data_IF_903265870708
#
_entry.id   IF_903265870708
#
_cell.length_a   1.000
_cell.length_b   1.000
_cell.length_c   1.000
_cell.angle_alpha   90.00
_cell.angle_beta   90.00
_cell.angle_gamma   90.00
#
_symmetry.space_group_name_H-M   'P 1'
#
loop_
_entity.id
_entity.type
_entity.pdbx_description
1 polymer ?
#
# COMPACT_ATOMS: atom_id res chain seq x y z
N UNK A 1 8.98 0.54 12.72
CA UNK A 1 8.05 -0.17 12.97
C UNK A 1 8.19 -1.40 13.21
N UNK A 2 6.90 -1.96 14.35
CA UNK A 2 7.14 -3.34 14.49
C UNK A 2 5.66 -4.19 13.09
N UNK A 3 6.13 -5.22 13.02
CA UNK A 3 5.12 -6.02 12.25
C UNK A 3 3.64 -6.13 12.56
N UNK A 4 3.59 -6.08 13.96
CA UNK A 4 1.88 -6.03 14.80
C UNK A 4 1.57 -4.16 14.06
N UNK A 5 2.12 -3.59 14.34
CA UNK A 5 1.60 -2.15 13.54
C UNK A 5 1.02 -1.70 12.52
N UNK A 6 2.65 -2.30 11.68
CA UNK A 6 2.30 -2.28 10.41
C UNK A 6 0.63 -2.73 9.74
N UNK A 7 0.60 -4.13 10.32
CA UNK A 7 -0.37 -5.23 10.26
C UNK A 7 -2.17 -4.34 10.67
N UNK A 8 -1.87 -3.30 11.86
CA UNK A 8 -2.86 -2.64 12.72
C UNK A 8 -3.20 -1.97 11.37
N UNK A 9 -2.08 -0.80 11.11
CA UNK A 9 -2.03 -0.11 10.30
C UNK A 9 -2.66 -0.70 8.85
N UNK A 10 -2.89 -1.56 8.48
CA UNK A 10 -3.08 -2.39 7.11
C UNK A 10 -4.63 -2.60 7.55
N UNK A 11 -4.95 -3.22 8.35
CA UNK A 11 -6.40 -3.43 8.28
C UNK A 11 -7.37 -2.32 9.18
N UNK A 12 -6.49 -0.99 9.79
CA UNK A 12 -7.37 0.25 9.73
C UNK A 12 -7.69 0.49 7.90
N UNK A 13 -6.59 0.64 7.33
CA UNK A 13 -7.12 1.06 6.21
C UNK A 13 -7.82 0.59 5.40
N UNK A 14 -8.15 -1.13 5.67
CA UNK A 14 -9.05 -2.08 4.84
C UNK A 14 -10.39 -1.76 5.27
N UNK A 15 -10.85 -1.23 6.65
CA UNK A 15 -11.89 -1.34 7.16
C UNK A 15 -12.48 0.29 6.92
N UNK A 16 -11.69 0.89 6.54
CA UNK A 16 -11.98 2.26 6.16
C UNK A 16 -12.45 2.68 4.91
N UNK A 17 -12.04 1.56 3.99
CA UNK A 17 -11.67 1.82 2.62
C UNK A 17 -13.82 1.28 2.59
N UNK A 18 -13.36 0.06 3.32
CA UNK A 18 -14.56 -0.66 3.13
C UNK A 18 -16.15 0.37 3.75
N UNK A 19 -15.79 1.26 4.88
CA UNK A 19 -16.97 1.76 5.61
C UNK A 19 -17.62 3.19 4.21
N UNK A 20 -16.20 3.56 3.59
CA UNK A 20 -16.65 4.36 2.06
C UNK A 20 -16.97 3.45 0.98
N UNK A 21 -17.06 2.31 0.87
CA UNK A 21 -17.40 1.18 -0.19
C UNK A 21 -16.22 1.57 -1.28
N UNK A 22 -14.69 1.36 -0.83
CA UNK A 22 -13.62 1.70 -1.63
C UNK A 22 -13.00 0.45 -2.05
N UNK A 23 -13.51 -0.54 -3.56
CA UNK A 23 -12.90 -1.94 -3.39
C UNK A 23 -11.56 -1.92 -3.91
N UNK A 24 -10.67 -2.96 -3.21
CA UNK A 24 -9.34 -2.81 -3.31
C UNK A 24 -9.44 -4.10 -4.72
N UNK A 25 -8.57 -4.48 -5.44
CA UNK A 25 -8.10 -5.44 -6.27
C UNK A 25 -7.80 -6.74 -5.21
N UNK A 26 -8.17 -7.74 -5.77
CA UNK A 26 -8.15 -9.44 -5.15
C UNK A 26 -6.87 -9.42 -4.22
N UNK A 27 -5.34 -8.92 -5.16
CA UNK A 27 -4.07 -8.81 -4.46
C UNK A 27 -4.17 -8.49 -3.00
N UNK A 28 -4.60 -7.07 -3.13
CA UNK A 28 -4.72 -6.63 -1.68
C UNK A 28 -5.08 -7.49 -0.29
N UNK A 29 -5.56 -8.78 -0.40
CA UNK A 29 -6.29 -9.62 0.24
C UNK A 29 -5.21 -10.67 0.46
N UNK A 30 -3.81 -10.91 -0.29
CA UNK A 30 -3.40 -11.93 -0.08
C UNK A 30 -2.60 -12.13 1.02
N UNK A 31 -2.44 -13.25 1.58
CA UNK A 31 -2.20 -13.73 2.55
C UNK A 31 -0.36 -13.96 2.14
N UNK A 32 0.32 -14.49 3.03
CA UNK A 32 1.75 -14.84 2.78
C UNK A 32 2.31 -16.35 1.87
N UNK A 33 0.89 -17.13 1.97
CA UNK A 33 0.49 -18.69 1.31
C UNK A 33 0.35 -17.86 -0.20
N UNK A 34 -0.98 -17.39 0.08
CA UNK A 34 -1.18 -16.88 -1.72
C UNK A 34 0.17 -16.39 -2.52
N UNK A 35 0.72 -15.52 -1.71
CA UNK A 35 2.03 -15.15 -2.30
C UNK A 35 2.95 -15.93 -2.80
N UNK A 36 3.26 -17.25 -1.85
CA UNK A 36 4.17 -17.91 -1.99
C UNK A 36 3.35 -18.97 -3.50
N UNK A 37 2.11 -19.10 -3.52
CA UNK A 37 1.81 -20.32 -4.28
C UNK A 37 1.42 -19.50 -6.09
N UNK A 38 1.45 -18.20 -5.73
CA UNK A 38 1.22 -17.17 -6.98
C UNK A 38 2.21 -17.69 -8.14
N UNK A 39 1.70 -17.42 -9.15
CA UNK A 39 2.15 -17.61 -10.46
C UNK A 39 2.75 -16.09 -10.79
N UNK A 40 4.01 -16.05 -10.53
CA UNK A 40 4.89 -14.99 -10.54
C UNK A 40 4.95 -14.40 -12.05
N UNK A 41 4.50 -15.33 -12.93
CA UNK A 41 5.17 -14.98 -14.84
C UNK A 41 3.91 -14.48 -15.12
N UNK A 42 2.60 -14.69 -14.35
CA UNK A 42 1.67 -13.68 -14.82
C UNK A 42 1.51 -12.80 -14.05
N UNK A 43 1.81 -12.55 -12.72
CA UNK A 43 1.85 -11.47 -11.79
C UNK A 43 3.01 -10.23 -11.86
N UNK A 44 3.82 -10.26 -12.96
CA UNK A 44 4.88 -9.81 -12.52
C UNK A 44 4.53 -7.85 -12.70
N UNK A 45 4.01 -7.80 -12.84
CA UNK A 45 3.68 -6.63 -13.33
C UNK A 45 3.38 -5.89 -11.35
N UNK A 46 2.93 -6.37 -10.72
CA UNK A 46 2.30 -6.66 -9.08
C UNK A 46 3.92 -5.98 -8.86
N UNK A 47 4.70 -6.80 -8.43
CA UNK A 47 6.51 -6.95 -8.30
C UNK A 47 6.81 -5.91 -8.61
N UNK A 48 7.00 -5.66 -10.31
CA UNK A 48 7.55 -4.48 -10.83
C UNK A 48 7.32 -3.11 -11.04
N UNK A 49 6.08 -3.03 -11.06
CA UNK A 49 5.44 -1.21 -10.65
C UNK A 49 5.12 -1.33 -9.06
N UNK A 50 5.67 -2.27 -7.91
CA UNK A 50 5.89 -1.80 -6.68
C UNK A 50 4.06 -1.37 -5.76
N UNK A 51 3.19 -2.75 -6.80
CA UNK A 51 1.93 -2.20 -6.41
C UNK A 51 1.47 -2.72 -5.00
N UNK A 52 0.26 -2.36 -4.24
CA UNK A 52 0.07 -3.09 -3.41
C UNK A 52 0.19 -1.98 -1.90
N UNK A 53 0.38 -2.60 -1.02
CA UNK A 53 0.19 -1.85 0.54
C UNK A 53 2.10 -1.40 1.03
N UNK A 54 1.49 -0.19 0.90
CA UNK A 54 2.89 0.38 1.84
C UNK A 54 2.59 1.07 2.82
N UNK A 55 3.21 1.34 3.60
CA UNK A 55 2.99 1.62 5.29
C UNK A 55 4.56 2.10 6.12
N UNK A 56 4.66 3.78 6.27
CA UNK A 56 5.72 4.14 6.60
C UNK A 56 5.95 5.27 7.84
N UNK A 57 7.02 4.97 8.56
CA UNK A 57 7.01 6.00 9.90
C UNK A 57 7.85 7.22 9.55
N UNK A 58 8.15 7.27 8.09
CA UNK A 58 9.68 7.73 7.19
C UNK A 58 10.48 7.52 7.98
N UNK A 59 11.33 6.48 8.68
CA UNK A 59 12.16 6.20 9.33
C UNK A 59 12.23 6.89 10.75
N UNK A 60 11.24 8.04 11.09
CA UNK A 60 11.36 8.38 12.40
C UNK A 60 10.95 7.66 13.99
N UNK A 61 10.45 6.55 13.63
CA UNK A 61 10.04 5.73 14.69
C UNK A 61 8.41 5.95 15.44
N UNK A 62 8.20 7.00 14.51
CA UNK A 62 6.69 7.93 15.30
C UNK A 62 5.29 8.00 14.55
N UNK A 63 5.25 6.83 14.31
CA UNK A 63 4.14 6.32 13.04
C UNK A 63 2.81 7.46 13.32
N UNK A 64 2.89 6.90 14.46
CA UNK A 64 0.69 7.98 14.71
C UNK A 64 0.93 9.03 14.95
N UNK A 65 2.08 10.11 14.79
CA UNK A 65 2.33 11.47 14.28
C UNK A 65 2.83 11.83 12.88
N UNK A 66 3.86 10.89 12.95
CA UNK A 66 4.55 11.05 11.40
C UNK A 66 4.66 9.88 10.34
N UNK A 67 3.82 9.28 9.62
CA UNK A 67 3.40 8.73 8.71
C UNK A 67 2.82 8.40 7.77
N UNK A 68 2.17 7.39 6.99
CA UNK A 68 1.38 7.12 6.14
C UNK A 68 1.00 5.36 5.71
N UNK A 69 -0.03 5.81 5.74
CA UNK A 69 -0.71 4.07 4.97
C UNK A 69 -1.18 4.05 3.45
N UNK A 70 -0.18 3.18 2.58
CA UNK A 70 -1.57 3.82 1.30
C UNK A 70 -1.31 2.33 0.63
N UNK A 71 -2.01 1.98 -0.62
CA UNK A 71 -2.14 1.40 -1.41
C UNK A 71 -1.76 1.63 -2.75
N UNK A 72 -1.10 0.77 -3.48
CA UNK A 72 -0.65 1.40 -5.21
C UNK A 72 -1.27 0.63 -5.98
N UNK A 73 -2.44 1.13 -6.55
CA UNK A 73 -3.88 0.63 -7.44
C UNK A 73 -2.84 -0.04 -8.90
N UNK A 74 -2.04 1.21 -9.29
CA UNK A 74 -1.27 0.98 -10.80
C UNK A 74 -0.58 1.99 -10.60
N UNK A 75 0.66 1.61 -11.26
CA UNK A 75 1.87 2.42 -11.78
C UNK A 75 2.61 1.66 -13.03
N UNK A 76 3.59 2.59 -13.36
CA UNK A 76 4.66 2.07 -14.44
C UNK A 76 5.22 0.62 -14.03
N UNK A 77 5.39 -0.04 -14.93
CA UNK A 77 6.42 -1.13 -15.08
C UNK A 77 7.28 -1.12 -16.14
N UNK A 78 8.19 -1.91 -16.58
CA UNK A 78 8.93 -1.82 -17.89
C UNK A 78 8.18 -2.88 -19.01
N UNK A 79 6.71 -3.49 -18.63
CA UNK A 79 6.37 -4.10 -19.26
C UNK A 79 5.00 -3.22 -19.66
N UNK A 80 4.40 -2.43 -18.88
CA UNK A 80 3.54 -1.81 -19.58
C UNK A 80 2.93 -0.44 -19.94
N UNK A 81 4.30 0.47 -19.60
CA UNK A 81 4.50 1.40 -21.18
C UNK A 81 3.69 2.55 -20.21
N UNK A 82 2.26 2.66 -18.79
CA UNK A 82 1.70 3.47 -18.54
C UNK A 82 2.40 4.70 -18.33
N UNK A 83 1.55 6.30 -18.70
CA UNK A 83 2.31 7.54 -18.36
C UNK A 83 1.56 7.87 -16.67
N UNK A 84 0.77 7.33 -15.96
CA UNK A 84 -0.24 7.49 -15.08
C UNK A 84 0.01 6.46 -13.95
N UNK A 85 -0.10 6.96 -12.51
CA UNK A 85 -0.56 5.92 -11.30
C UNK A 85 -0.96 5.58 -10.78
N UNK A 86 -1.92 5.41 -9.75
CA UNK A 86 -3.18 5.31 -9.27
C UNK A 86 -2.46 4.83 -7.31
N UNK A 87 -2.73 5.98 -6.60
CA UNK A 87 -2.69 5.22 -4.97
C UNK A 87 -3.97 6.15 -4.74
N UNK A 88 -4.21 4.76 -3.11
CA UNK A 88 -5.38 5.36 -2.15
C UNK A 88 -4.88 4.98 -0.99
N UNK A 89 -5.10 6.40 -0.40
CA UNK A 89 -3.96 6.35 0.50
C UNK A 89 -5.00 6.85 1.61
N UNK A 90 -4.53 6.30 2.92
CA UNK A 90 -5.26 6.81 4.79
C UNK A 90 -4.01 7.47 5.47
N UNK A 91 -4.47 9.31 5.25
CA UNK A 91 -3.84 9.77 6.85
C UNK A 91 -4.75 10.14 8.04
N UNK A 92 -4.10 9.61 8.91
CA UNK A 92 -5.05 9.56 10.61
C UNK A 92 -4.70 10.95 11.00
N UNK A 93 -6.20 11.07 11.61
CA UNK A 93 -6.36 12.35 12.05
C UNK A 93 -5.08 13.30 12.83
N UNK A 94 -4.58 14.21 12.22
CA UNK A 94 -3.20 14.67 12.87
C UNK A 94 -1.80 14.26 12.80
N UNK A 95 -2.08 12.81 11.69
CA UNK A 95 -0.70 12.63 11.13
C UNK A 95 -0.32 13.39 9.94
N UNK A 96 1.00 13.41 10.31
CA UNK A 96 1.65 14.54 8.89
C UNK A 96 2.85 13.06 7.99
N UNK A 97 2.56 13.57 6.63
CA UNK A 97 3.58 13.48 5.69
C UNK A 97 4.40 14.15 5.46
N UNK A 98 5.85 13.86 5.68
CA UNK A 98 6.64 15.46 6.01
C UNK A 98 6.77 15.82 4.91
N UNK A 99 7.25 17.30 4.34
CA UNK A 99 7.47 18.03 3.20
C UNK A 99 8.80 17.23 2.31
N UNK A 100 8.00 17.46 1.14
CA UNK A 100 8.96 16.91 0.03
C UNK A 100 8.44 17.32 -1.56
N UNK A 101 9.31 17.05 -2.53
CA UNK A 101 9.03 16.97 -3.88
C UNK A 101 9.18 15.70 -4.58
N UNK A 102 8.69 15.76 -5.94
CA UNK A 102 8.68 14.74 -6.86
C UNK A 102 9.25 15.31 -7.90
#
# INVERSE_FOLDING_TARGET
MKRSEINQAILQAKALMAQYHFLLPKFARYSLTDWKTLDRAKHQEILEAHLGWDVTDFNLGQFATTGLTLFTIRNQSTHNHKPYAEKIMLVNENQVTPMHYH
#
